data_IF_477929722614
#
_entry.id   IF_477929722614
#
_cell.length_a   1.000
_cell.length_b   1.000
_cell.length_c   1.000
_cell.angle_alpha   90.00
_cell.angle_beta   90.00
_cell.angle_gamma   90.00
#
_symmetry.space_group_name_H-M   'P 1'
#
loop_
_entity.id
_entity.type
_entity.pdbx_description
1 polymer ?
#
# COMPACT_ATOMS: atom_id res chain seq x y z
N UNK A 1 6.20 -15.98 -34.31
CA UNK A 1 5.77 -14.68 -34.29
C UNK A 1 4.92 -13.88 -33.75
N UNK A 2 3.59 -14.05 -33.00
CA UNK A 2 2.69 -13.64 -32.93
C UNK A 2 3.19 -12.02 -32.48
N UNK A 3 2.58 -10.98 -33.31
CA UNK A 3 2.57 -9.62 -33.04
C UNK A 3 1.22 -9.64 -32.02
N UNK A 4 1.87 -9.77 -30.98
CA UNK A 4 0.96 -9.13 -30.48
C UNK A 4 0.66 -7.67 -29.82
N UNK A 5 -0.89 -7.60 -30.55
CA UNK A 5 -1.64 -6.70 -30.79
C UNK A 5 -1.52 -5.69 -29.66
N UNK A 6 -0.75 -4.21 -29.95
CA UNK A 6 -0.59 -3.21 -28.86
C UNK A 6 -1.86 -2.93 -28.28
N UNK A 7 -2.13 -3.05 -26.76
CA UNK A 7 -3.76 -2.64 -26.07
C UNK A 7 -3.68 -0.99 -26.63
N UNK A 8 -5.08 -0.84 -27.30
CA UNK A 8 -5.16 0.37 -27.44
C UNK A 8 -5.74 0.80 -26.04
N UNK A 9 -4.92 1.39 -25.09
CA UNK A 9 -5.86 1.87 -23.85
C UNK A 9 -6.21 3.46 -24.42
N UNK A 10 -7.75 3.27 -23.89
CA UNK A 10 -8.00 4.94 -23.24
C UNK A 10 -7.61 5.69 -22.22
N UNK A 11 -6.72 5.16 -20.95
CA UNK A 11 -6.14 5.74 -20.43
C UNK A 11 -5.69 5.02 -19.44
N UNK A 12 -5.60 5.15 -17.96
CA UNK A 12 -5.22 4.30 -17.17
C UNK A 12 -5.75 4.05 -16.07
N UNK A 13 -6.23 3.19 -14.85
CA UNK A 13 -6.91 3.18 -13.44
C UNK A 13 -5.77 2.31 -13.11
N UNK A 14 -5.63 3.51 -11.72
CA UNK A 14 -4.95 3.49 -10.37
C UNK A 14 -5.57 3.12 -9.36
N UNK A 15 -4.81 1.56 -9.02
CA UNK A 15 -5.74 1.05 -7.85
C UNK A 15 -4.53 1.16 -6.60
N UNK A 16 -4.60 1.79 -5.84
CA UNK A 16 -4.16 2.23 -4.46
C UNK A 16 -3.90 0.69 -3.41
N UNK A 17 -2.75 0.39 -3.10
CA UNK A 17 -2.64 -0.14 -2.44
C UNK A 17 -3.54 -1.53 -1.16
N UNK A 18 -4.05 -2.64 -2.06
CA UNK A 18 -4.27 -3.30 -1.65
C UNK A 18 -4.61 -4.37 -0.71
N UNK A 19 -3.21 -4.53 -0.12
CA UNK A 19 -3.12 -5.30 0.79
C UNK A 19 -3.15 -6.72 1.10
N UNK A 20 -3.49 -7.18 -0.29
CA UNK A 20 -3.87 -8.37 -0.21
C UNK A 20 -3.13 -9.46 0.92
N UNK A 21 -4.44 -10.57 1.88
CA UNK A 21 -3.74 -10.86 2.57
C UNK A 21 -4.87 -12.06 3.02
N UNK A 22 -4.61 -13.27 3.48
CA UNK A 22 -4.99 -14.63 3.61
C UNK A 22 -5.36 -13.90 5.18
N UNK A 23 -5.16 -13.73 6.04
CA UNK A 23 -5.43 -13.32 7.47
C UNK A 23 -5.94 -11.66 7.46
N UNK A 24 -7.40 -11.33 8.05
CA UNK A 24 -7.56 -10.28 8.01
C UNK A 24 -6.24 -8.97 8.95
N UNK A 25 -6.00 -8.42 8.17
CA UNK A 25 -5.19 -6.94 8.95
C UNK A 25 -5.95 -6.40 10.35
N UNK A 26 -4.84 -6.05 11.32
CA UNK A 26 -6.05 -4.91 12.29
C UNK A 26 -7.13 -5.86 12.65
N UNK A 27 -8.07 -5.61 12.92
CA UNK A 27 -9.17 -5.84 13.97
C UNK A 27 -10.30 -6.11 12.53
N UNK A 28 -10.20 -6.52 11.22
CA UNK A 28 -11.61 -6.54 11.00
C UNK A 28 -11.73 -7.77 11.42
N UNK A 29 -13.34 -8.05 10.45
CA UNK A 29 -14.40 -9.39 11.10
C UNK A 29 -14.73 -9.88 9.95
N UNK A 30 -14.89 -9.41 8.83
CA UNK A 30 -15.21 -9.99 7.36
C UNK A 30 -13.92 -11.16 7.13
N UNK A 31 -14.16 -12.02 5.63
CA UNK A 31 -13.71 -12.83 5.49
C UNK A 31 -12.68 -11.75 3.95
N UNK A 32 -11.58 -11.57 4.86
CA UNK A 32 -10.81 -10.27 4.20
C UNK A 32 -10.02 -10.43 3.04
N UNK A 33 -9.67 -11.60 2.36
CA UNK A 33 -8.96 -12.39 1.63
C UNK A 33 -10.07 -12.14 0.19
N UNK A 34 -11.62 -12.60 0.54
CA UNK A 34 -12.54 -12.61 -0.26
C UNK A 34 -13.07 -11.73 -0.69
N UNK A 35 -13.00 -10.55 0.13
CA UNK A 35 -13.27 -8.78 0.20
C UNK A 35 -12.21 -8.24 -0.82
N UNK A 36 -10.86 -8.70 -0.37
CA UNK A 36 -9.81 -7.86 -1.46
C UNK A 36 -9.97 -8.56 -2.82
N UNK A 37 -9.88 -9.67 -2.88
CA UNK A 37 -10.02 -10.52 -4.49
C UNK A 37 -10.86 -9.82 -4.98
N UNK A 38 -12.36 -10.03 -4.65
CA UNK A 38 -13.73 -9.14 -5.29
C UNK A 38 -13.26 -7.82 -5.54
N UNK A 39 -12.88 -6.79 -4.96
CA UNK A 39 -12.72 -5.46 -5.24
C UNK A 39 -11.22 -5.72 -6.02
N UNK A 40 -10.49 -6.48 -6.34
CA UNK A 40 -9.35 -6.69 -7.67
C UNK A 40 -10.23 -7.10 -8.99
N UNK A 41 -11.21 -7.98 -8.67
CA UNK A 41 -11.88 -8.35 -9.78
C UNK A 41 -12.52 -7.42 -10.16
N UNK A 42 -13.25 -6.56 -9.30
CA UNK A 42 -13.81 -5.50 -9.99
C UNK A 42 -13.39 -4.42 -10.19
N UNK A 43 -12.39 -4.16 -10.01
CA UNK A 43 -10.73 -3.15 -10.58
C UNK A 43 -10.51 -3.59 -12.26
N UNK A 44 -10.30 -5.16 -12.09
CA UNK A 44 -9.51 -5.53 -13.73
C UNK A 44 -10.93 -5.85 -14.80
N UNK A 45 -12.27 -5.79 -14.24
CA UNK A 45 -13.26 -5.57 -14.98
C UNK A 45 -13.51 -4.47 -15.60
N UNK A 46 -13.26 -3.47 -14.88
CA UNK A 46 -13.36 -1.90 -15.21
C UNK A 46 -13.01 -1.52 -16.05
N UNK A 47 -11.32 -1.85 -15.29
CA UNK A 47 -10.21 -1.69 -16.51
C UNK A 47 -10.13 -2.60 -17.82
N UNK A 48 -10.68 -3.57 -18.16
CA UNK A 48 -11.20 -3.93 -19.15
C UNK A 48 -12.45 -3.51 -20.04
N UNK A 49 -13.20 -3.25 -19.19
CA UNK A 49 -14.83 -2.61 -20.08
C UNK A 49 -14.40 -1.18 -20.46
N UNK A 50 -13.34 -0.62 -19.89
CA UNK A 50 -13.17 1.12 -19.99
C UNK A 50 -12.36 1.04 -20.79
N UNK A 51 -11.49 0.15 -21.29
CA UNK A 51 -9.71 -0.04 -21.91
C UNK A 51 -9.26 0.96 -20.67
N UNK A 52 -8.97 0.42 -19.91
CA UNK A 52 -7.63 1.30 -19.03
C UNK A 52 -6.77 0.04 -19.09
N UNK A 53 -4.87 0.68 -18.94
CA UNK A 53 -4.33 -0.16 -18.30
C UNK A 53 -4.17 0.16 -16.55
N UNK A 54 -4.62 -1.17 -16.01
CA UNK A 54 -4.21 -1.35 -14.40
C UNK A 54 -3.45 -1.26 -13.87
N UNK A 55 -2.50 -0.26 -13.18
CA UNK A 55 -1.78 0.09 -12.18
C UNK A 55 -2.26 0.03 -10.67
N UNK A 56 -1.25 -1.26 -10.48
CA UNK A 56 -1.26 -1.05 -8.76
C UNK A 56 0.07 -0.18 -7.99
N UNK A 57 -0.67 0.57 -7.22
CA UNK A 57 0.21 1.61 -7.21
C UNK A 57 1.65 1.54 -5.37
N UNK A 58 1.71 -0.20 -5.31
CA UNK A 58 2.42 -0.78 -4.83
C UNK A 58 1.40 -1.20 -3.22
N UNK A 59 2.27 -2.12 -2.35
CA UNK A 59 1.36 -2.86 -1.69
C UNK A 59 0.33 -3.62 -1.94
N UNK A 60 1.07 -4.24 -2.74
CA UNK A 60 0.19 -5.54 -3.19
C UNK A 60 -0.52 -6.53 -2.39
N UNK A 61 0.98 -6.97 -1.65
CA UNK A 61 0.66 -7.66 -0.39
C UNK A 61 0.50 -6.98 0.86
N UNK A 62 -0.10 -7.47 1.90
CA UNK A 62 -0.37 -6.80 3.30
C UNK A 62 1.30 -7.66 3.77
N UNK A 63 2.06 -8.59 3.83
CA UNK A 63 3.14 -8.99 4.07
C UNK A 63 3.84 -9.52 3.23
N UNK A 64 5.10 -9.47 2.75
CA UNK A 64 6.50 -9.40 1.45
C UNK A 64 6.21 -11.41 1.63
N UNK A 65 6.45 -11.91 2.43
CA UNK A 65 6.27 -13.72 2.90
C UNK A 65 5.10 -14.01 3.45
N UNK A 66 5.61 -15.48 3.60
CA UNK A 66 4.47 -16.26 4.19
C UNK A 66 2.89 -16.46 3.51
N UNK A 67 3.02 -15.75 2.87
CA UNK A 67 1.21 -15.94 2.02
C UNK A 67 1.21 -17.49 1.49
N UNK A 68 -0.21 -17.90 1.62
CA UNK A 68 -0.76 -19.09 1.60
C UNK A 68 -0.61 -19.16 -0.27
N UNK A 69 -0.21 -20.65 -0.62
CA UNK A 69 -0.18 -20.86 -1.84
C UNK A 69 -1.56 -20.84 -2.82
N UNK A 70 -2.70 -20.71 -2.20
CA UNK A 70 -3.61 -20.44 -2.31
C UNK A 70 -4.00 -19.61 -3.32
N UNK A 71 -3.74 -18.38 -2.06
CA UNK A 71 -3.63 -16.97 -2.34
C UNK A 71 -3.05 -16.55 -3.50
N UNK A 72 -1.96 -17.02 -3.44
CA UNK A 72 -0.92 -16.45 -5.16
C UNK A 72 -1.64 -17.49 -6.07
N UNK A 73 -2.28 -18.55 -6.03
CA UNK A 73 -3.00 -19.32 -7.04
C UNK A 73 -4.04 -18.09 -7.85
N UNK A 74 -4.96 -17.64 -7.04
CA UNK A 74 -5.88 -16.94 -6.88
C UNK A 74 -5.47 -15.35 -7.87
N UNK A 75 -4.78 -15.14 -7.17
CA UNK A 75 -4.55 -13.94 -7.79
C UNK A 75 -4.00 -14.10 -9.33
N UNK A 76 -2.99 -15.12 -9.64
CA UNK A 76 -2.63 -15.82 -10.86
C UNK A 76 -3.34 -15.74 -12.07
N UNK A 77 -4.92 -16.31 -11.45
CA UNK A 77 -5.48 -16.68 -11.98
C UNK A 77 -6.34 -15.39 -12.04
N UNK A 78 -6.73 -14.76 -11.06
CA UNK A 78 -7.00 -13.17 -11.56
C UNK A 78 -6.30 -12.55 -12.43
N UNK A 79 -5.08 -12.44 -12.13
CA UNK A 79 -4.11 -11.23 -12.82
C UNK A 79 -4.04 -11.80 -14.81
N UNK A 80 -4.10 -13.08 -14.58
CA UNK A 80 -3.77 -13.66 -16.09
C UNK A 80 -4.41 -13.02 -17.45
N UNK A 81 -5.72 -12.92 -17.29
CA UNK A 81 -6.19 -11.92 -18.45
C UNK A 81 -6.06 -10.70 -18.84
N UNK A 82 -5.75 -10.28 -17.76
CA UNK A 82 -5.27 -8.80 -17.69
C UNK A 82 -3.66 -8.21 -18.18
N UNK A 83 -3.17 -8.89 -17.03
CA UNK A 83 -1.38 -8.71 -16.58
C UNK A 83 -1.17 -7.12 -15.61
N UNK A 84 -2.21 -6.53 -14.55
CA UNK A 84 -1.91 -5.21 -14.43
C UNK A 84 -0.16 -4.87 -14.13
N UNK A 85 0.05 -3.96 -14.12
CA UNK A 85 1.50 -2.83 -13.53
C UNK A 85 1.46 -3.22 -12.49
N UNK A 86 2.61 -3.70 -11.63
CA UNK A 86 2.57 -3.53 -10.20
C UNK A 86 3.41 -2.77 -10.08
N UNK A 87 3.58 -1.71 -9.42
CA UNK A 87 4.43 -0.64 -8.52
C UNK A 87 5.04 -1.61 -6.60
N UNK A 88 6.20 -1.78 -6.79
CA UNK A 88 6.60 -2.02 -5.48
C UNK A 88 6.26 -1.26 -4.22
N UNK A 89 6.10 -1.79 -3.32
CA UNK A 89 5.36 -1.08 -2.22
C UNK A 89 6.40 -1.47 -0.70
N UNK A 90 6.48 -0.54 0.17
CA UNK A 90 7.21 -0.89 1.54
C UNK A 90 7.01 -2.92 2.07
N UNK A 91 5.27 -2.91 1.67
CA UNK A 91 5.04 -4.32 2.27
C UNK A 91 5.55 -5.46 1.27
N UNK A 92 5.63 -4.86 0.07
CA UNK A 92 5.93 -5.84 -0.97
C UNK A 92 7.25 -6.64 -0.78
N UNK A 93 8.32 -6.69 -0.07
CA UNK A 93 9.81 -6.59 -0.31
C UNK A 93 10.28 -6.89 1.11
N UNK A 94 11.55 -6.97 1.62
CA UNK A 94 12.16 -7.54 2.30
C UNK A 94 13.47 -6.94 3.03
N UNK A 95 12.64 -6.09 4.05
CA UNK A 95 13.62 -4.86 4.69
C UNK A 95 13.32 -3.50 3.60
N UNK A 96 14.91 -3.10 2.89
CA UNK A 96 14.93 -2.62 2.31
C UNK A 96 15.14 -2.71 0.72
N UNK A 97 14.72 -3.85 0.37
CA UNK A 97 15.44 -4.83 -0.68
C UNK A 97 14.14 -6.07 -1.36
N UNK A 98 13.96 -5.80 -2.98
CA UNK A 98 12.78 -6.51 -3.42
C UNK A 98 13.95 -8.07 -3.62
N UNK A 99 13.61 -8.88 -3.06
CA UNK A 99 14.32 -10.33 -3.24
C UNK A 99 13.73 -11.44 -3.91
N UNK A 100 13.85 -12.45 -4.49
CA UNK A 100 13.26 -13.60 -5.09
C UNK A 100 12.27 -14.51 -4.10
N UNK A 101 12.56 -14.40 -3.19
CA UNK A 101 11.78 -15.33 -2.45
C UNK A 101 10.22 -14.17 -1.21
N UNK A 102 9.86 -13.11 -2.32
CA UNK A 102 8.89 -12.84 -1.77
C UNK A 102 7.86 -13.05 -2.63
N UNK A 103 6.13 -12.58 -2.18
CA UNK A 103 4.87 -13.10 -2.50
C UNK A 103 4.93 -12.41 -4.05
N UNK A 104 5.24 -11.32 -4.04
CA UNK A 104 5.23 -10.72 -5.51
C UNK A 104 5.99 -11.10 -6.36
N UNK A 105 7.62 -11.55 -6.27
CA UNK A 105 8.18 -12.13 -7.16
C UNK A 105 7.56 -13.32 -7.67
N UNK A 106 6.93 -14.27 -7.28
CA UNK A 106 6.11 -15.45 -7.46
C UNK A 106 5.05 -15.15 -8.16
N UNK A 107 4.14 -14.38 -8.50
CA UNK A 107 3.95 -13.31 -9.20
C UNK A 107 4.50 -12.73 -10.89
N UNK A 108 5.68 -12.28 -10.38
CA UNK A 108 6.78 -11.97 -11.59
C UNK A 108 6.76 -12.62 -12.21
N UNK A 109 7.77 -14.20 -11.95
CA UNK A 109 7.75 -15.24 -12.06
C UNK A 109 6.90 -16.19 -13.31
N UNK A 110 5.68 -16.29 -12.66
CA UNK A 110 4.68 -16.71 -12.88
C UNK A 110 4.41 -16.04 -14.43
N UNK A 111 4.36 -14.87 -15.04
CA UNK A 111 4.42 -13.85 -15.94
C UNK A 111 3.18 -13.01 -15.71
N UNK A 112 2.42 -13.02 -14.97
CA UNK A 112 0.92 -12.33 -14.62
C UNK A 112 0.73 -11.32 -14.21
N UNK A 113 2.03 -10.38 -14.11
CA UNK A 113 1.95 -8.69 -13.83
C UNK A 113 3.09 -8.39 -14.59
N UNK A 114 3.11 -6.89 -14.50
CA UNK A 114 3.99 -6.32 -15.26
C UNK A 114 4.88 -5.26 -13.53
N UNK A 115 6.35 -5.61 -13.56
CA UNK A 115 6.50 -5.18 -12.31
C UNK A 115 7.05 -4.47 -12.61
N UNK A 116 6.82 -2.96 -11.91
CA UNK A 116 7.66 -1.45 -11.73
C UNK A 116 8.78 -1.61 -10.58
N UNK A 117 9.65 -2.22 -10.32
CA UNK A 117 10.16 -2.06 -9.33
C UNK A 117 12.00 -1.01 -9.64
N UNK A 118 12.02 -0.89 -10.58
CA UNK A 118 13.32 0.21 -10.98
C UNK A 118 12.39 1.93 -10.97
N UNK A 119 13.65 2.86 -10.62
CA UNK A 119 13.30 4.44 -10.56
C UNK A 119 13.83 4.75 -12.41
N UNK A 120 12.49 5.40 -12.40
CA UNK A 120 12.89 6.81 -14.12
C UNK A 120 11.52 5.68 -15.17
N UNK A 121 12.30 6.25 -16.20
CA UNK A 121 11.15 5.95 -17.01
C UNK A 121 11.02 4.13 -17.62
N UNK A 122 9.39 4.27 -17.59
CA UNK A 122 9.36 2.68 -17.80
C UNK A 122 8.50 2.28 -18.98
N UNK A 123 8.03 3.24 -19.47
CA UNK A 123 7.28 2.67 -21.14
C UNK A 123 7.19 4.00 -21.68
N UNK A 124 7.10 4.25 -22.69
CA UNK A 124 6.11 4.54 -24.03
C UNK A 124 5.25 4.19 -24.44
N UNK A 125 3.85 5.00 -24.00
CA UNK A 125 2.67 4.43 -24.36
C UNK A 125 1.79 4.86 -25.43
N UNK A 126 1.16 4.53 -26.28
CA UNK A 126 0.39 4.71 -27.38
C UNK A 126 -1.42 4.59 -26.40
N UNK A 127 -2.06 5.83 -26.25
CA UNK A 127 -3.58 5.77 -25.77
C UNK A 127 -3.75 7.05 -26.20
N UNK A 128 -5.28 6.43 -26.60
CA UNK A 128 -6.09 7.68 -27.80
C UNK A 128 -5.83 8.25 -28.21
N UNK A 129 -4.78 8.01 -29.00
CA UNK A 129 -4.24 8.77 -30.05
C UNK A 129 -2.99 9.85 -29.46
N UNK A 130 -2.39 9.46 -28.30
CA UNK A 130 -1.45 10.70 -27.21
C UNK A 130 -0.36 9.43 -27.45
N UNK A 131 1.33 10.24 -27.50
CA UNK A 131 2.16 9.63 -26.75
C UNK A 131 2.04 9.76 -25.18
N UNK A 132 2.08 8.56 -24.47
CA UNK A 132 2.33 8.87 -22.92
C UNK A 132 3.41 8.05 -22.21
N UNK A 133 3.89 8.93 -21.60
CA UNK A 133 5.53 8.59 -20.59
C UNK A 133 4.62 8.09 -19.32
N UNK A 134 5.26 6.56 -18.99
CA UNK A 134 5.14 6.60 -17.84
C UNK A 134 6.48 5.82 -17.12
N UNK A 135 6.75 6.84 -16.20
CA UNK A 135 7.67 6.63 -15.01
C UNK A 135 7.08 5.91 -13.85
N UNK A 136 7.90 5.70 -13.16
CA UNK A 136 8.07 4.86 -11.86
C UNK A 136 8.89 4.89 -10.63
N UNK A 137 8.46 5.54 -9.32
CA UNK A 137 9.67 5.52 -8.15
C UNK A 137 8.97 4.68 -6.87
N UNK A 138 9.52 3.42 -7.51
CA UNK A 138 9.11 2.08 -6.15
C UNK A 138 9.50 2.75 -4.76
N UNK A 139 8.94 2.30 -3.90
CA UNK A 139 9.48 2.34 -2.37
C UNK A 139 10.91 2.59 -2.62
N UNK A 140 11.40 3.61 -1.27
CA UNK A 140 12.70 3.52 -1.35
C UNK A 140 14.04 4.13 -2.21
N UNK A 141 12.70 4.15 -3.59
CA UNK A 141 13.60 4.90 -5.08
C UNK A 141 13.39 6.34 -4.70
N UNK A 142 14.19 7.41 -5.58
CA UNK A 142 14.08 8.75 -5.44
C UNK A 142 13.51 9.18 -6.61
N UNK A 143 12.47 10.18 -6.16
CA UNK A 143 11.42 10.91 -7.34
C UNK A 143 12.58 12.00 -7.82
N UNK A 144 12.21 11.63 -9.09
CA UNK A 144 13.09 12.45 -10.13
C UNK A 144 12.91 13.98 -10.18
N UNK A 145 13.66 14.86 -10.22
CA UNK A 145 13.86 15.83 -9.75
C UNK A 145 13.69 16.86 -10.98
N UNK A 146 13.52 16.62 -12.35
CA UNK A 146 13.12 16.53 -13.47
C UNK A 146 13.31 15.28 -14.77
N UNK A 147 12.13 15.37 -15.68
CA UNK A 147 12.26 14.62 -16.67
C UNK A 147 11.88 14.94 -17.90
N UNK A 148 12.73 14.51 -18.82
CA UNK A 148 12.95 15.28 -19.79
C UNK A 148 11.48 14.42 -21.05
N UNK A 149 10.60 15.18 -21.58
CA UNK A 149 9.21 14.15 -21.99
C UNK A 149 9.71 13.99 -23.04
N UNK A 150 10.72 13.87 -23.67
CA UNK A 150 11.05 13.12 -25.06
C UNK A 150 10.22 13.26 -26.32
N UNK A 151 9.11 14.18 -26.25
CA UNK A 151 8.27 14.72 -27.27
C UNK A 151 6.92 14.00 -26.83
N UNK A 152 6.52 13.51 -25.47
CA UNK A 152 5.67 12.89 -25.11
C UNK A 152 4.46 13.80 -25.02
N UNK A 153 3.35 13.26 -25.28
CA UNK A 153 2.36 14.42 -25.08
C UNK A 153 1.84 14.37 -23.81
N UNK A 154 1.93 13.58 -22.96
CA UNK A 154 1.54 13.37 -21.18
C UNK A 154 2.69 12.64 -20.51
N UNK A 155 2.60 12.99 -19.71
CA UNK A 155 3.89 12.64 -18.54
C UNK A 155 3.20 12.12 -17.47
N UNK A 156 3.44 10.66 -16.63
CA UNK A 156 2.77 10.57 -15.75
C UNK A 156 3.60 9.78 -15.15
N UNK A 157 3.88 10.10 -13.46
CA UNK A 157 4.67 9.53 -12.32
C UNK A 157 3.90 8.46 -11.35
N UNK A 158 4.29 7.27 -11.45
CA UNK A 158 3.28 6.32 -10.14
C UNK A 158 4.77 6.68 -8.93
N UNK A 159 4.07 6.09 -7.93
CA UNK A 159 5.25 6.56 -7.07
C UNK A 159 4.19 5.77 -5.79
N UNK A 160 5.38 5.56 -4.64
CA UNK A 160 5.11 4.90 -3.53
C UNK A 160 5.43 5.39 -2.08
N UNK A 161 5.63 6.67 -1.61
CA UNK A 161 5.87 7.33 -1.09
C UNK A 161 5.17 7.76 0.37
N UNK A 162 5.95 8.42 1.45
CA UNK A 162 5.45 9.78 2.89
C UNK A 162 5.52 10.67 2.09
N UNK A 163 4.65 11.34 1.02
CA UNK A 163 4.06 12.21 0.67
C UNK A 163 3.81 13.39 2.01
N UNK A 164 4.20 14.64 1.45
CA UNK A 164 3.46 15.82 2.54
C UNK A 164 1.87 16.26 1.84
N UNK A 165 1.22 15.32 1.60
CA UNK A 165 -0.19 16.15 1.27
C UNK A 165 -0.54 16.47 2.80
N UNK A 166 -1.58 17.64 2.52
CA UNK A 166 -2.80 18.22 3.67
C UNK A 166 -3.21 17.39 4.91
N UNK A 167 -3.12 17.83 5.89
CA UNK A 167 -3.62 16.47 6.51
C UNK A 167 -3.06 14.92 6.92
N UNK A 168 -2.03 15.19 6.56
CA UNK A 168 -0.99 14.13 6.60
C UNK A 168 0.04 14.19 7.32
N UNK A 169 0.15 14.20 8.73
CA UNK A 169 1.52 14.14 9.49
C UNK A 169 2.77 13.42 9.38
N UNK A 170 2.23 12.37 8.86
CA UNK A 170 3.50 11.36 8.55
C UNK A 170 4.26 11.37 7.59
N UNK A 171 3.87 12.50 6.12
CA UNK A 171 4.19 12.71 5.42
C UNK A 171 5.97 13.12 5.74
N UNK A 172 6.72 13.68 4.90
CA UNK A 172 8.39 13.33 5.14
C UNK A 172 8.74 13.84 3.68
N UNK A 173 8.01 13.46 2.82
CA UNK A 173 8.55 14.36 1.23
C UNK A 173 7.77 15.60 1.00
N UNK A 174 8.25 16.55 0.95
CA UNK A 174 7.76 17.74 0.24
C UNK A 174 6.79 17.72 -1.33
N UNK A 175 5.49 18.02 -1.11
CA UNK A 175 5.04 18.19 -2.83
C UNK A 175 5.43 19.28 -3.26
N UNK A 176 6.63 19.09 -4.85
CA UNK A 176 6.99 19.68 -5.21
C UNK A 176 6.67 19.78 -6.66
N UNK A 177 6.61 21.01 -7.76
CA UNK A 177 6.54 20.69 -9.07
C UNK A 177 7.88 19.49 -9.39
N UNK A 178 7.59 18.73 -10.13
CA UNK A 178 8.64 18.35 -10.96
C UNK A 178 8.79 18.57 -12.56
N UNK A 179 9.61 19.33 -13.18
CA UNK A 179 9.73 19.94 -14.28
C UNK A 179 9.57 19.29 -15.41
N UNK A 180 8.76 18.49 -15.97
CA UNK A 180 8.05 17.47 -17.07
C UNK A 180 7.33 16.68 -16.70
N UNK A 181 7.00 16.31 -15.28
CA UNK A 181 6.41 15.80 -15.24
C UNK A 181 4.32 16.35 -15.08
N UNK A 182 3.63 16.00 -15.60
CA UNK A 182 2.00 16.23 -15.73
C UNK A 182 1.28 15.60 -14.57
N UNK A 183 1.27 14.10 -14.13
CA UNK A 183 0.54 13.57 -12.68
C UNK A 183 1.34 12.95 -12.23
N UNK A 184 1.37 12.84 -10.85
CA UNK A 184 2.31 11.85 -10.08
C UNK A 184 0.77 11.51 -9.40
N UNK A 185 0.87 9.60 -9.29
CA UNK A 185 0.02 8.90 -8.32
C UNK A 185 0.61 8.33 -7.72
N UNK A 186 0.86 8.43 -6.36
CA UNK A 186 1.10 7.66 -5.01
C UNK A 186 -0.14 6.73 -4.47
N UNK A 187 1.15 5.59 -3.65
CA UNK A 187 0.06 4.76 -3.72
C UNK A 187 0.37 4.57 -1.86
N UNK A 188 1.29 4.97 -1.08
CA UNK A 188 1.14 4.77 0.08
C UNK A 188 0.63 4.87 1.52
N UNK A 189 -0.12 6.08 1.00
CA UNK A 189 -0.73 7.03 2.27
C UNK A 189 -2.52 5.79 1.73
N UNK A 190 -3.17 5.42 2.97
CA UNK A 190 -4.02 4.35 2.91
C UNK A 190 -5.40 5.57 2.61
N UNK A 191 -5.04 6.45 3.22
CA UNK A 191 -6.28 7.60 3.33
C UNK A 191 -6.48 8.28 1.78
N UNK A 192 -7.72 8.88 0.64
CA UNK A 192 -7.69 9.49 -0.16
C UNK A 192 -7.54 11.12 0.51
N UNK A 193 -6.74 11.55 -0.74
CA UNK A 193 -6.37 12.95 -0.28
C UNK A 193 -6.45 14.03 -1.66
N UNK A 194 -6.90 15.11 -1.29
CA UNK A 194 -7.41 15.85 -2.35
C UNK A 194 -6.57 16.62 -3.16
N UNK A 195 -6.56 16.18 -4.87
CA UNK A 195 -5.08 16.44 -5.88
C UNK A 195 -4.35 17.75 -5.29
N UNK A 196 -3.51 17.87 -5.33
CA UNK A 196 -2.61 19.30 -4.74
C UNK A 196 -1.72 19.46 -6.44
N UNK A 197 -1.97 20.94 -7.38
CA UNK A 197 -1.41 21.40 -7.89
C UNK A 197 0.00 21.94 -7.48
N UNK A 198 1.38 21.44 -7.88
CA UNK A 198 2.79 22.05 -7.75
C UNK A 198 3.33 22.61 -9.09
N UNK A 199 3.02 23.52 -9.34
CA UNK A 199 3.47 24.41 -10.74
C UNK A 199 2.70 23.41 -11.86
N UNK A 200 3.32 23.09 -13.06
CA UNK A 200 2.91 21.75 -13.87
C UNK A 200 2.40 20.93 -13.56
N UNK A 201 2.84 20.16 -12.11
CA UNK A 201 3.18 18.69 -11.83
C UNK A 201 1.30 19.04 -10.66
N UNK A 202 0.53 17.70 -11.42
CA UNK A 202 -0.66 17.80 -10.30
C UNK A 202 0.06 16.14 -9.64
N UNK A 203 -0.16 16.23 -8.17
CA UNK A 203 -0.23 15.58 -7.22
C UNK A 203 -1.48 14.93 -6.44
N UNK A 204 -1.64 13.27 -7.02
CA UNK A 204 -2.58 12.50 -6.51
C UNK A 204 -2.02 10.98 -5.20
N UNK A 205 -3.35 11.05 -4.33
CA UNK A 205 -3.16 9.78 -3.91
C UNK A 205 -4.77 9.26 -4.01
N UNK A 206 -4.87 8.19 -4.29
CA UNK A 206 -6.05 8.09 -4.86
C UNK A 206 -6.80 7.08 -2.98
N UNK A 207 -5.80 6.92 -2.31
CA UNK A 207 -5.73 6.23 -1.23
C UNK A 207 -6.20 4.18 -1.34
N UNK A 208 -6.38 3.46 -0.43
CA UNK A 208 -6.15 2.03 -0.49
C UNK A 208 -7.65 1.63 -0.83
N UNK A 209 -7.72 0.36 -1.54
CA UNK A 209 -8.77 -0.16 -2.26
C UNK A 209 -9.25 -0.87 -1.04
N UNK A 210 -8.81 -0.93 0.36
CA UNK A 210 -9.18 -1.68 1.44
C UNK A 210 -8.88 -0.83 2.53
N UNK A 211 -10.35 -0.89 3.54
CA UNK A 211 -9.90 -0.26 4.72
C UNK A 211 -9.23 -1.25 5.46
N UNK A 212 -7.76 -0.61 5.61
CA UNK A 212 -6.61 -1.94 6.46
C UNK A 212 -6.85 -1.39 8.28
N UNK A 213 -7.14 -0.04 8.42
CA UNK A 213 -7.28 0.37 10.06
C UNK A 213 -8.49 0.96 10.59
N UNK A 214 -8.46 0.48 11.99
CA UNK A 214 -9.90 0.87 12.34
C UNK A 214 -9.77 2.25 12.94
N UNK A 215 -9.83 3.28 12.26
CA UNK A 215 -9.89 4.85 12.65
C UNK A 215 -11.43 5.27 12.79
N UNK A 216 -11.58 6.61 13.37
CA UNK A 216 -12.95 7.79 12.85
C UNK A 216 -12.27 8.15 11.41
N UNK A 217 -11.10 8.14 10.46
CA UNK A 217 -10.90 9.18 9.74
C UNK A 217 -11.06 7.99 8.75
N UNK A 218 -11.06 6.51 8.76
CA UNK A 218 -11.33 5.25 8.25
C UNK A 218 -12.27 4.90 7.84
N UNK A 219 -13.74 5.37 8.77
CA UNK A 219 -15.01 5.12 9.35
C UNK A 219 -15.53 5.99 7.74
N UNK A 220 -14.84 7.06 7.86
CA UNK A 220 -15.86 7.98 6.26
C UNK A 220 -15.48 7.74 5.30
N UNK A 221 -14.41 6.77 5.26
CA UNK A 221 -13.65 6.60 3.95
C UNK A 221 -14.61 5.95 2.99
N UNK A 222 -14.48 6.20 1.66
CA UNK A 222 -15.43 5.30 0.70
C UNK A 222 -14.13 4.68 -0.29
N UNK A 223 -13.67 3.53 -0.10
CA UNK A 223 -12.90 2.84 -1.14
C UNK A 223 -12.80 2.71 -2.28
N UNK A 224 -12.07 3.45 -3.45
CA UNK A 224 -12.22 4.10 -4.98
C UNK A 224 -10.81 3.97 -5.58
N UNK A 225 -11.23 3.83 -6.56
CA UNK A 225 -10.12 3.79 -7.80
C UNK A 225 -10.08 5.29 -8.89
N UNK A 226 -8.86 5.69 -9.16
CA UNK A 226 -8.92 6.37 -10.07
C UNK A 226 -8.50 6.30 -11.63
N UNK A 227 -9.28 6.57 -12.59
CA UNK A 227 -8.92 6.91 -13.66
C UNK A 227 -8.39 7.62 -14.29
N UNK A 228 -7.55 7.74 -15.28
CA UNK A 228 -7.01 8.97 -16.15
C UNK A 228 -7.21 8.91 -17.56
N UNK A 229 -8.07 9.98 -17.99
CA UNK A 229 -8.18 9.32 -19.37
C UNK A 229 -7.00 10.04 -20.69
N UNK A 230 -6.91 9.44 -21.30
CA UNK A 230 -5.63 10.11 -22.19
C UNK A 230 -6.07 11.06 -22.85
N UNK A 231 -7.58 10.59 -23.82
CA UNK A 231 -8.64 11.78 -24.55
C UNK A 231 -8.40 13.01 -24.20
N UNK A 232 -8.29 13.30 -23.16
CA UNK A 232 -8.95 14.61 -22.37
C UNK A 232 -7.91 15.10 -21.51
N UNK A 233 -7.43 14.25 -20.93
CA UNK A 233 -5.92 14.25 -19.42
C UNK A 233 -6.64 14.35 -18.27
N UNK A 234 -8.43 14.34 -17.97
CA UNK A 234 -9.29 14.36 -16.73
C UNK A 234 -8.81 13.10 -15.71
N UNK A 235 -9.43 13.36 -15.08
CA UNK A 235 -9.50 12.44 -13.53
C UNK A 235 -10.91 11.84 -13.13
N UNK A 236 -11.33 10.72 -12.79
CA UNK A 236 -12.33 10.21 -12.28
C UNK A 236 -12.25 9.34 -11.08
N UNK A 237 -12.93 9.63 -10.62
CA UNK A 237 -13.10 9.19 -9.01
C UNK A 237 -14.30 7.62 -9.66
N UNK A 238 -13.37 6.32 -9.48
CA UNK A 238 -14.92 5.11 -8.92
C UNK A 238 -14.96 5.16 -7.90
N UNK A 239 -15.88 4.60 -7.04
CA UNK A 239 -16.15 3.81 -5.78
C UNK A 239 -16.31 2.79 -6.23
N UNK A 240 -15.29 2.01 -5.00
CA UNK A 240 -15.67 0.16 -5.41
C UNK A 240 -16.44 -0.29 -4.32
N UNK A 241 -17.07 -1.34 -4.35
CA UNK A 241 -17.91 -1.77 -4.08
C UNK A 241 -17.47 -2.06 -2.17
N UNK A 242 -17.91 -1.89 -1.15
CA UNK A 242 -17.64 -2.34 -0.41
C UNK A 242 -18.65 -2.13 1.20
N UNK A 243 -18.89 -2.96 1.83
CA UNK A 243 -19.59 -2.91 2.64
C UNK A 243 -19.15 -1.63 3.74
N UNK A 244 -20.70 -1.25 4.97
CA UNK A 244 -20.68 -0.44 5.62
C UNK A 244 -19.32 -0.31 6.45
N UNK A 245 -18.59 0.56 6.99
CA UNK A 245 -17.53 0.26 7.85
C UNK A 245 -17.73 -0.28 9.43
N UNK A 246 -18.94 -0.84 10.11
CA UNK A 246 -19.42 -1.27 11.32
C UNK A 246 -20.07 -2.44 10.82
N UNK A 247 -19.70 -2.92 9.52
CA UNK A 247 -19.83 -4.67 9.48
C UNK A 247 -18.53 -5.32 9.01
N UNK A 248 -17.42 -4.70 9.28
CA UNK A 248 -15.73 -4.61 8.54
C UNK A 248 -15.26 -5.10 10.19
N UNK A 249 -15.61 -3.72 10.88
CA UNK A 249 -14.70 -3.44 11.93
C UNK A 249 -15.85 -4.04 13.38
N UNK A 250 -15.63 -3.36 14.32
CA UNK A 250 -15.94 -3.55 15.80
C UNK A 250 -16.54 -2.01 15.71
N UNK A 251 -17.47 -1.82 16.69
CA UNK A 251 -17.46 -0.42 17.09
C UNK A 251 -16.26 0.72 17.65
N UNK A 252 -16.46 1.97 17.08
CA UNK A 252 -15.62 2.62 17.73
C UNK A 252 -15.87 2.86 19.08
N UNK A 253 -15.23 2.52 20.48
CA UNK A 253 -15.26 3.22 21.41
C UNK A 253 -15.63 4.77 21.42
N UNK A 254 -16.64 4.94 22.19
CA UNK A 254 -16.58 6.56 22.12
C UNK A 254 -16.50 7.09 23.46
N UNK A 255 -16.20 6.13 24.88
CA UNK A 255 -15.80 6.69 25.78
C UNK A 255 -13.71 6.81 25.75
N UNK A 256 -13.82 8.40 25.45
CA UNK A 256 -12.68 8.49 25.33
C UNK A 256 -12.02 8.73 26.33
N UNK A 257 -10.10 8.38 26.04
CA UNK A 257 -9.58 8.11 27.21
C UNK A 257 -10.13 8.80 28.66
N UNK A 258 -11.16 8.41 29.57
CA UNK A 258 -10.55 8.84 31.46
C UNK A 258 -9.62 7.93 31.85
N UNK A 259 -8.66 8.96 32.45
CA UNK A 259 -7.72 8.27 33.23
C UNK A 259 -8.51 7.66 34.53
N UNK A 260 -7.50 6.74 35.14
CA UNK A 260 -7.52 6.16 36.82
C UNK A 260 -8.50 5.17 36.41
N UNK A 261 -7.84 3.82 35.79
CA UNK A 261 -8.62 2.37 36.06
C UNK A 261 -7.47 1.25 36.33
N UNK A 262 -7.33 0.00 36.74
CA UNK A 262 -6.29 -0.72 36.93
C UNK A 262 -5.87 -1.35 35.24
N UNK A 263 -4.73 -1.81 35.22
CA UNK A 263 -3.87 -2.18 33.90
C UNK A 263 -5.32 -3.48 33.38
N UNK A 264 -6.09 -3.54 32.36
CA UNK A 264 -6.69 -4.68 32.07
C UNK A 264 -5.33 -4.87 31.13
N UNK A 265 -5.36 -6.46 31.14
CA UNK A 265 -4.43 -7.09 30.23
C UNK A 265 -4.27 -6.88 29.11
N UNK A 266 -5.36 -6.55 28.31
CA UNK A 266 -5.81 -5.72 27.27
C UNK A 266 -4.55 -4.58 26.68
N UNK A 267 -4.69 -3.37 27.74
CA UNK A 267 -3.69 -2.60 27.60
C UNK A 267 -2.51 -2.39 27.58
N UNK A 268 -1.79 -3.86 27.93
CA UNK A 268 -0.54 -4.07 28.24
C UNK A 268 -0.34 -5.03 26.88
N UNK A 269 -1.33 -5.35 26.04
CA UNK A 269 -1.65 -6.34 24.92
C UNK A 269 -1.10 -5.45 23.85
N UNK A 270 -2.12 -4.27 23.87
CA UNK A 270 -2.12 -3.16 22.90
C UNK A 270 -0.58 -2.26 23.46
N UNK A 271 0.03 -2.45 24.49
CA UNK A 271 1.30 -1.33 24.43
C UNK A 271 2.53 -2.06 24.34
N UNK A 272 2.32 -3.32 23.73
CA UNK A 272 3.13 -4.32 23.22
C UNK A 272 2.88 -4.47 21.30
N UNK A 273 2.29 -4.42 20.92
CA UNK A 273 1.56 -4.11 19.43
C UNK A 273 2.11 -2.75 18.91
N UNK A 274 1.71 -1.90 19.58
CA UNK A 274 2.22 -0.64 19.15
C UNK A 274 4.02 -0.31 19.35
N UNK A 275 5.30 -1.47 19.99
CA UNK A 275 6.06 -1.35 20.06
C UNK A 275 6.57 -2.22 19.42
N UNK A 276 5.92 -3.17 18.72
CA UNK A 276 6.22 -4.31 17.60
C UNK A 276 5.87 -3.49 16.33
N UNK A 277 5.15 -2.58 15.96
CA UNK A 277 4.99 -2.14 15.09
C UNK A 277 6.24 -0.85 14.99
N UNK A 278 7.22 -0.50 15.79
CA UNK A 278 7.85 0.79 15.54
C UNK A 278 9.27 -0.32 15.65
N UNK A 279 9.29 -1.29 15.34
CA UNK A 279 10.85 -2.15 15.62
C UNK A 279 12.05 -1.52 15.25
N UNK A 280 12.58 -0.76 16.89
CA UNK A 280 13.84 -0.75 16.66
C UNK A 280 14.79 -1.62 17.02
N UNK A 281 15.76 -2.11 16.05
CA UNK A 281 17.07 -2.90 15.72
C UNK A 281 17.64 -3.36 17.84
N UNK A 282 16.98 -2.70 18.43
CA UNK A 282 18.03 -2.42 19.90
C UNK A 282 17.11 -2.74 21.15
N UNK A 283 15.83 -3.37 20.66
CA UNK A 283 14.85 -2.92 21.68
C UNK A 283 14.49 -1.74 23.02
N UNK A 284 15.73 -0.89 22.52
CA UNK A 284 15.60 0.57 22.93
C UNK A 284 14.15 0.80 23.64
N UNK A 285 12.83 1.05 22.79
CA UNK A 285 11.62 0.94 23.64
C UNK A 285 10.91 -0.14 24.45
N UNK A 286 11.19 -1.63 23.86
CA UNK A 286 10.70 -2.52 24.82
C UNK A 286 11.26 -2.68 26.35
N UNK A 287 12.05 -2.37 26.34
CA UNK A 287 12.71 -2.55 28.16
C UNK A 287 12.51 -1.17 28.85
N UNK A 288 12.02 -0.51 28.86
CA UNK A 288 11.66 0.84 29.19
C UNK A 288 9.90 0.51 29.63
N UNK A 289 9.05 -0.28 28.50
CA UNK A 289 7.85 -0.12 28.75
C UNK A 289 7.56 -1.47 29.23
N UNK A 290 8.34 -2.45 29.28
CA UNK A 290 8.23 -3.43 30.17
C UNK A 290 8.33 -3.15 32.11
N UNK A 291 9.90 -2.63 32.21
CA UNK A 291 10.06 -1.98 33.55
C UNK A 291 8.47 -1.08 34.05
N UNK A 292 7.65 -0.10 32.97
CA UNK A 292 6.82 0.54 32.98
C UNK A 292 5.59 0.11 33.45
N UNK A 293 5.53 -1.29 33.04
CA UNK A 293 4.00 -2.12 32.88
C UNK A 293 4.06 -3.20 33.79
N UNK A 294 5.32 -4.11 34.20
CA UNK A 294 5.18 -5.26 35.02
C UNK A 294 5.93 -4.86 36.52
N UNK A 295 5.04 -5.92 36.76
CA UNK A 295 5.51 -6.00 38.13
C UNK A 295 6.39 -7.19 39.04
N UNK A 296 7.32 -7.22 39.09
CA UNK A 296 8.03 -8.08 39.48
C UNK A 296 8.42 -9.18 40.93
N UNK A 297 6.65 -8.61 41.45
CA UNK A 297 6.15 -9.61 42.47
C UNK A 297 5.29 -10.87 41.62
N UNK A 298 5.11 -10.04 40.90
CA UNK A 298 4.25 -11.34 39.75
C UNK A 298 4.92 -12.28 39.41
N UNK A 299 4.54 -13.72 39.47
CA UNK A 299 4.86 -14.95 38.55
C UNK A 299 4.71 -15.06 37.79
N UNK A 300 3.81 -14.26 36.83
CA UNK A 300 3.81 -14.49 35.48
C UNK A 300 4.61 -13.22 34.53
N UNK A 301 4.96 -12.02 35.14
CA UNK A 301 5.73 -11.15 34.71
C UNK A 301 6.75 -11.13 34.86
N UNK A 302 7.29 -11.87 36.23
CA UNK A 302 8.60 -12.82 36.46
C UNK A 302 9.35 -13.52 34.96
N UNK A 303 8.09 -14.33 34.20
CA UNK A 303 8.86 -14.84 33.07
C UNK A 303 8.92 -14.29 31.77
N UNK A 304 7.93 -13.34 32.20
CA UNK A 304 7.99 -12.44 31.01
C UNK A 304 9.43 -11.39 30.88
N UNK A 305 10.16 -11.55 32.00
CA UNK A 305 11.07 -10.42 32.04
C UNK A 305 12.60 -11.57 31.88
N UNK A 306 12.47 -12.56 32.08
CA UNK A 306 13.43 -13.82 32.00
C UNK A 306 13.37 -13.72 30.64
N UNK A 307 12.41 -14.12 29.85
CA UNK A 307 12.28 -14.20 28.21
C UNK A 307 12.81 -12.99 27.71
N UNK A 308 12.58 -11.98 28.53
CA UNK A 308 13.05 -10.26 27.55
C UNK A 308 15.10 -11.08 28.05
N UNK A 309 15.23 -11.13 29.00
CA UNK A 309 16.70 -11.22 29.13
C UNK A 309 17.43 -12.05 28.27
N UNK A 310 16.67 -13.42 28.34
CA UNK A 310 17.26 -14.63 27.43
C UNK A 310 17.23 -14.06 25.90
N UNK A 311 16.37 -13.32 25.21
CA UNK A 311 16.60 -13.31 23.84
C UNK A 311 18.00 -11.76 23.98
N UNK A 312 17.88 -10.78 24.85
CA UNK A 312 18.71 -9.86 24.72
C UNK A 312 20.15 -10.04 24.59
N UNK A 313 20.53 -11.33 25.55
CA UNK A 313 21.56 -11.82 26.01
C UNK A 313 21.88 -12.81 25.11
N UNK A 314 21.09 -13.55 23.72
CA UNK A 314 21.57 -14.69 22.84
C UNK A 314 22.30 -13.75 22.09
N UNK A 315 21.64 -12.66 21.53
CA UNK A 315 22.45 -11.30 20.51
C UNK A 315 23.62 -10.92 20.91
N UNK A 316 24.68 -11.85 22.24
CA UNK A 316 25.79 -11.26 22.28
C UNK A 316 26.76 -12.40 22.30
N UNK A 317 26.90 -13.64 21.91
CA UNK A 317 27.37 -14.88 21.88
C UNK A 317 27.61 -15.16 20.55
N UNK A 318 27.23 -14.25 19.52
CA UNK A 318 27.73 -14.82 17.97
C UNK A 318 28.99 -13.75 17.42
#
# INVERSE_FOLDING_TARGET
>A
MTTAHEKDYAGCLFIGDPHVAASPPGHRLDDYRETVLEKLAFCLDLARDRRLLPIVLGDLFHVPRDNPNELLVDLMDLFRPVKPWVLVGNHDKYQARYTRDVSLAVLEAAGVVRLLSEAGPAASLAMAGRQVLLGAAPDWTPLPKRVDRQGHDFVIWVAHHNLQFPDYEAGRIALTEIPGVDLVVNGHIHTPKPPQQRGATLWLNPGSLTRISRSPVTRSVRPGVTIWWAGSGQLERVEVPARPFEEVFPPLDESGFSGDGEMDASRFIRGLENLALRKTTEGVGLKAFLEANLDSHDPVDRIIWDLYQEVMHHDRKE
#
